data_IF_999056580786
#
_entry.id   IF_999056580786
#
_cell.length_a   1.000
_cell.length_b   1.000
_cell.length_c   1.000
_cell.angle_alpha   90.00
_cell.angle_beta   90.00
_cell.angle_gamma   90.00
#
_symmetry.space_group_name_H-M   'P 1'
#
loop_
_entity.id
_entity.type
_entity.pdbx_description
1 polymer ?
#
# COMPACT_ATOMS: atom_id res chain seq x y z
N UNK A 1 -7.39 7.77 26.00
CA UNK A 1 -7.34 6.91 24.70
C UNK A 1 -5.55 6.86 24.71
N UNK A 2 -4.93 5.36 24.06
CA UNK A 2 -3.59 5.59 23.70
C UNK A 2 -4.09 5.63 22.42
N UNK A 3 -2.80 6.52 21.25
CA UNK A 3 -2.79 6.83 20.71
C UNK A 3 -3.50 5.89 19.40
N UNK A 4 -4.10 6.07 18.33
CA UNK A 4 -4.32 5.40 17.56
C UNK A 4 -2.87 4.84 16.55
N UNK A 5 -2.70 3.30 16.36
CA UNK A 5 -1.52 3.42 15.81
C UNK A 5 -1.69 3.73 14.28
N UNK A 6 -0.57 4.06 13.99
CA UNK A 6 -0.08 4.99 12.42
C UNK A 6 0.55 3.91 11.50
N UNK A 7 0.16 4.02 10.38
CA UNK A 7 0.96 3.24 8.97
C UNK A 7 2.20 4.32 9.04
N UNK A 8 3.01 3.32 8.92
CA UNK A 8 4.16 3.60 8.79
C UNK A 8 4.97 3.96 6.86
N UNK A 9 4.02 3.79 5.73
CA UNK A 9 3.71 4.01 4.87
C UNK A 9 3.51 5.06 4.01
N UNK A 10 2.22 5.50 5.21
CA UNK A 10 1.98 6.92 4.47
C UNK A 10 0.93 7.77 5.72
N UNK A 11 1.73 7.25 7.02
CA UNK A 11 1.36 8.30 8.07
C UNK A 11 -0.27 8.04 8.43
N UNK A 12 -1.14 7.57 7.66
CA UNK A 12 -2.74 7.76 8.30
C UNK A 12 -2.86 6.77 9.35
N UNK A 13 -3.98 7.03 10.34
CA UNK A 13 -4.94 5.93 11.16
C UNK A 13 -4.55 4.82 10.40
N UNK A 14 -3.89 3.34 11.38
CA UNK A 14 -4.38 2.13 10.98
C UNK A 14 -6.06 1.41 11.05
N UNK A 15 -6.73 0.69 10.67
CA UNK A 15 -8.14 0.30 10.82
C UNK A 15 -7.66 -1.12 12.04
N UNK A 16 -6.24 -1.29 12.38
CA UNK A 16 -5.80 -1.84 13.08
C UNK A 16 -4.71 -2.30 12.99
N UNK A 17 -3.65 -2.75 14.07
CA UNK A 17 -2.75 -3.25 14.52
C UNK A 17 -2.51 -4.15 15.31
N UNK A 18 -2.15 -5.47 15.41
CA UNK A 18 -2.02 -6.57 16.71
C UNK A 18 -0.59 -7.14 16.36
N UNK A 19 -0.19 -7.89 16.94
CA UNK A 19 1.18 -7.98 17.37
C UNK A 19 0.84 -10.07 16.54
N UNK A 20 1.81 -10.30 16.07
CA UNK A 20 1.26 -11.97 16.15
C UNK A 20 2.08 -12.50 16.43
N UNK A 21 3.66 -12.20 16.86
CA UNK A 21 4.48 -12.91 17.56
C UNK A 21 5.68 -11.92 17.82
N UNK A 22 6.37 -11.99 19.16
CA UNK A 22 7.26 -10.66 19.37
C UNK A 22 6.87 -9.20 19.14
N UNK A 23 7.83 -9.15 18.24
CA UNK A 23 7.45 -7.33 17.29
C UNK A 23 7.39 -7.42 16.24
N UNK A 24 6.51 -8.97 15.62
CA UNK A 24 5.68 -8.94 14.33
C UNK A 24 4.28 -8.60 14.45
N UNK A 25 4.18 -7.85 13.62
CA UNK A 25 2.96 -7.15 13.11
C UNK A 25 2.24 -7.25 12.48
N UNK A 26 0.91 -7.69 12.33
CA UNK A 26 0.04 -7.22 11.47
C UNK A 26 -0.92 -6.20 11.05
N UNK A 27 -0.67 -5.40 9.99
CA UNK A 27 -1.10 -3.93 10.29
C UNK A 27 -2.31 -3.99 8.95
N UNK A 28 -3.01 -3.35 9.36
CA UNK A 28 -4.26 -3.79 8.26
C UNK A 28 -4.81 -1.44 8.17
N UNK A 29 -4.83 -1.06 6.63
CA UNK A 29 -4.40 0.52 6.22
C UNK A 29 -5.70 0.65 5.46
N UNK A 30 -6.38 1.59 5.01
CA UNK A 30 -7.18 1.93 4.21
C UNK A 30 -6.40 2.38 2.99
N UNK A 31 -5.45 3.16 2.81
CA UNK A 31 -4.84 3.15 1.88
C UNK A 31 -3.85 1.95 1.44
N UNK A 32 -2.78 1.75 2.55
CA UNK A 32 -1.95 0.66 1.67
C UNK A 32 -2.14 -0.81 1.90
N UNK A 33 -3.68 -1.23 2.13
CA UNK A 33 -4.15 -2.35 2.23
C UNK A 33 -3.44 -2.96 3.96
N UNK A 34 -3.37 -4.05 3.66
CA UNK A 34 -2.64 -5.62 4.41
C UNK A 34 -1.20 -5.56 4.54
N UNK A 35 -0.52 -5.93 5.67
CA UNK A 35 0.70 -6.28 5.28
C UNK A 35 1.28 -6.49 6.71
N UNK A 36 2.68 -6.83 6.89
CA UNK A 36 3.49 -7.60 7.80
C UNK A 36 4.82 -6.78 8.05
N UNK A 37 4.79 -6.06 9.29
CA UNK A 37 6.20 -5.49 9.51
C UNK A 37 6.89 -5.76 10.97
N UNK A 38 8.44 -5.94 10.85
CA UNK A 38 8.47 -5.66 12.79
C UNK A 38 8.36 -4.07 12.84
N UNK A 39 8.76 -3.72 13.95
CA UNK A 39 9.12 -2.37 14.82
C UNK A 39 10.48 -2.28 14.37
N UNK A 40 11.49 -2.89 13.69
CA UNK A 40 12.86 -2.58 13.38
C UNK A 40 12.70 -2.34 11.92
N UNK A 41 11.82 -3.01 11.38
CA UNK A 41 11.26 -2.57 9.78
C UNK A 41 10.81 -1.47 9.57
N UNK A 42 9.37 -0.58 11.19
CA UNK A 42 8.65 0.17 10.82
C UNK A 42 9.76 1.56 10.97
N UNK A 43 10.84 1.55 11.87
CA UNK A 43 12.30 1.90 11.90
C UNK A 43 12.88 2.34 10.57
N UNK A 44 13.03 1.56 9.97
CA UNK A 44 13.86 1.38 8.65
C UNK A 44 13.00 2.06 7.01
N UNK A 45 11.80 2.21 7.35
CA UNK A 45 10.84 2.60 6.62
C UNK A 45 10.41 4.27 7.14
N UNK A 46 10.15 4.96 8.52
CA UNK A 46 10.39 6.06 8.56
C UNK A 46 10.95 6.94 7.99
N UNK A 47 12.56 6.12 7.89
CA UNK A 47 13.61 7.63 7.18
C UNK A 47 13.49 7.22 5.75
N UNK A 48 12.37 6.56 4.97
CA UNK A 48 12.23 6.64 3.78
C UNK A 48 11.48 8.05 3.73
N UNK A 49 11.97 9.00 2.57
CA UNK A 49 11.19 9.58 1.80
C UNK A 49 9.83 9.27 1.95
N UNK A 50 8.87 10.33 1.84
CA UNK A 50 7.60 10.00 1.41
C UNK A 50 7.00 9.43 -0.02
N UNK A 51 7.60 9.93 -0.84
CA UNK A 51 7.77 8.99 -2.56
C UNK A 51 8.19 7.71 -2.19
N UNK A 52 9.55 7.45 -1.52
CA UNK A 52 9.59 5.92 -1.57
C UNK A 52 8.62 5.15 -0.65
N UNK A 53 8.27 5.37 0.45
CA UNK A 53 6.63 5.31 1.40
C UNK A 53 5.74 4.98 0.27
N UNK A 54 5.62 5.91 -0.43
CA UNK A 54 4.55 5.81 -1.10
C UNK A 54 4.62 4.78 -2.02
N UNK A 55 5.60 4.65 -2.90
CA UNK A 55 6.22 3.16 -3.20
C UNK A 55 6.09 1.83 -3.22
N UNK A 56 6.29 1.73 -1.86
CA UNK A 56 5.52 0.66 -1.38
C UNK A 56 4.17 0.27 -0.69
N UNK A 57 3.74 1.62 -0.47
CA UNK A 57 2.13 1.49 -0.35
C UNK A 57 1.48 1.44 -1.51
N UNK A 58 2.25 1.58 -2.48
CA UNK A 58 1.13 0.68 -3.82
C UNK A 58 1.68 -0.54 -3.89
N UNK A 59 2.95 -0.98 -3.84
CA UNK A 59 2.92 -2.36 -3.72
C UNK A 59 1.90 -2.77 -2.88
N UNK A 60 2.09 -2.74 -1.23
CA UNK A 60 1.16 -3.24 -0.67
C UNK A 60 -0.29 -2.93 -0.45
N UNK A 61 -0.66 -1.92 -1.47
CA UNK A 61 -1.74 -1.99 -2.07
C UNK A 61 -2.91 -3.21 -3.41
N UNK A 62 -1.46 -3.29 -4.17
CA UNK A 62 -1.57 -3.63 -5.23
C UNK A 62 -1.89 -5.67 -4.79
N UNK A 63 -0.70 -6.15 -3.78
CA UNK A 63 -0.97 -7.25 -3.50
C UNK A 63 -2.39 -7.21 -2.50
N UNK A 64 -2.45 -6.78 -2.08
CA UNK A 64 -3.92 -6.88 -1.18
C UNK A 64 -5.32 -6.97 -2.10
N UNK A 65 -5.20 -6.00 -3.48
CA UNK A 65 -6.84 -5.71 -4.22
C UNK A 65 -6.58 -7.06 -4.97
N UNK A 66 -5.36 -7.25 -5.24
CA UNK A 66 -5.46 -9.07 -6.57
C UNK A 66 -5.66 -10.55 -5.58
N UNK A 67 -6.02 -10.26 -4.12
CA UNK A 67 -6.09 -11.43 -3.57
C UNK A 67 -4.76 -12.31 -3.79
N UNK A 68 -3.16 -11.25 -3.15
CA UNK A 68 -2.04 -12.04 -3.18
C UNK A 68 -1.96 -12.25 -1.75
N UNK A 69 -1.16 -13.43 -1.56
CA UNK A 69 -0.63 -13.40 -0.19
C UNK A 69 -0.30 -12.07 0.81
N UNK A 70 -0.39 -11.62 1.85
CA UNK A 70 0.05 -10.50 2.26
C UNK A 70 1.31 -10.62 2.65
N UNK A 71 2.16 -9.29 1.86
CA UNK A 71 3.40 -8.86 1.95
C UNK A 71 3.87 -9.09 3.53
N UNK A 72 5.00 -9.65 3.26
CA UNK A 72 5.70 -9.93 4.69
C UNK A 72 6.56 -8.93 4.26
N UNK A 73 6.70 -7.98 4.64
CA UNK A 73 8.13 -6.91 4.45
C UNK A 73 9.47 -7.31 5.11
N UNK A 74 9.11 -7.58 6.62
CA UNK A 74 10.39 -8.22 7.17
C UNK A 74 11.09 -9.16 6.90
N UNK A 75 10.39 -9.65 5.61
CA UNK A 75 11.13 -10.69 4.47
C UNK A 75 11.62 -10.41 3.16
N UNK A 76 11.77 -9.33 3.34
CA UNK A 76 12.23 -8.49 1.81
C UNK A 76 14.06 -7.77 2.12
N UNK A 77 14.32 -8.61 1.69
CA UNK A 77 15.89 -7.84 1.29
C UNK A 77 15.78 -6.57 1.31
N UNK A 78 17.13 -5.95 1.43
CA UNK A 78 17.05 -4.07 1.22
C UNK A 78 17.29 -4.00 -1.10
N UNK A 79 17.69 -5.42 -1.39
CA UNK A 79 17.53 -5.22 -2.70
C UNK A 79 16.25 -5.64 -3.17
N UNK A 80 15.39 -6.29 -2.78
CA UNK A 80 14.25 -7.13 -3.05
C UNK A 80 13.23 -5.18 -2.95
N UNK A 81 13.82 -4.48 -1.47
CA UNK A 81 13.08 -3.13 -1.53
C UNK A 81 13.30 -2.25 -2.26
N UNK A 82 14.53 -1.85 -2.88
CA UNK A 82 15.26 -1.76 -4.17
C UNK A 82 14.53 -1.63 -5.12
N UNK A 83 14.42 -2.81 -5.35
CA UNK A 83 13.43 -3.20 -6.72
C UNK A 83 12.06 -3.16 -7.11
N UNK A 84 11.31 -2.82 -5.57
CA UNK A 84 9.83 -2.97 -5.39
C UNK A 84 9.74 -0.91 -5.79
N UNK A 85 10.43 -0.13 -5.01
CA UNK A 85 11.14 1.37 -5.31
C UNK A 85 11.15 1.43 -6.72
N UNK A 86 11.96 0.99 -7.32
CA UNK A 86 12.37 1.19 -8.95
C UNK A 86 11.55 0.80 -10.07
N UNK A 87 10.32 -0.81 -9.73
CA UNK A 87 9.33 -0.61 -10.56
C UNK A 87 8.17 0.16 -10.54
N UNK A 88 7.67 0.73 -9.42
CA UNK A 88 6.74 1.30 -8.90
C UNK A 88 6.94 3.05 -9.60
N UNK A 89 8.08 3.67 -9.35
CA UNK A 89 8.65 4.42 -9.90
C UNK A 89 8.92 4.83 -11.21
N UNK A 90 8.96 3.62 -11.87
CA UNK A 90 9.31 3.94 -13.55
C UNK A 90 7.71 3.33 -14.42
N UNK A 91 6.58 3.33 -13.63
CA UNK A 91 5.13 3.06 -13.79
C UNK A 91 4.78 4.61 -15.06
N UNK A 92 4.72 4.13 -16.13
CA UNK A 92 3.82 4.83 -17.19
C UNK A 92 2.40 5.18 -16.91
N UNK A 93 1.77 6.62 -17.69
CA UNK A 93 0.80 7.08 -17.39
C UNK A 93 -0.16 5.71 -18.10
N UNK A 94 0.07 5.14 -18.73
CA UNK A 94 -0.77 4.00 -19.08
C UNK A 94 -0.86 2.73 -18.62
N UNK A 95 0.31 2.69 -17.52
CA UNK A 95 0.26 1.21 -16.94
C UNK A 95 -0.97 1.96 -15.41
N UNK A 96 -0.45 3.34 -15.30
CA UNK A 96 -1.37 3.40 -14.20
C UNK A 96 -2.55 3.04 -14.69
N UNK A 97 -3.21 4.21 -15.64
CA UNK A 97 -4.63 4.22 -16.18
C UNK A 97 -5.23 2.58 -16.02
N UNK A 98 -4.53 1.21 -17.12
CA UNK A 98 -4.54 0.05 -17.07
C UNK A 98 -4.92 -0.69 -15.35
N UNK A 99 -4.15 0.26 -14.68
CA UNK A 99 -4.14 -0.66 -13.22
C UNK A 99 -5.44 0.04 -12.06
N UNK A 100 -6.10 1.09 -12.77
CA UNK A 100 -7.27 1.64 -12.45
C UNK A 100 -8.47 0.74 -13.11
N UNK A 101 -8.86 0.86 -14.46
CA UNK A 101 -9.51 0.36 -15.14
C UNK A 101 -9.65 -1.52 -14.44
N UNK A 102 -8.34 -1.88 -14.13
CA UNK A 102 -8.31 -3.17 -13.68
C UNK A 102 -9.26 -3.78 -12.29
N UNK A 103 -8.81 -2.36 -11.51
CA UNK A 103 -9.18 -2.17 -9.80
C UNK A 103 -10.72 -2.13 -10.20
N UNK A 104 -11.51 -1.24 -10.50
CA UNK A 104 -12.45 -0.96 -11.08
C UNK A 104 -13.24 -2.53 -11.77
N UNK A 105 -12.58 -2.78 -13.01
CA UNK A 105 -13.51 -4.23 -12.92
C UNK A 105 -13.23 -5.30 -12.07
N UNK A 106 -12.67 -5.28 -10.75
CA UNK A 106 -12.93 -6.11 -9.57
C UNK A 106 -13.75 -5.62 -8.81
N UNK A 107 -14.18 -4.47 -8.58
CA UNK A 107 -14.83 -4.09 -7.45
C UNK A 107 -16.84 -4.06 -8.37
N UNK A 108 -16.48 -4.13 -9.43
CA UNK A 108 -17.72 -4.63 -10.38
C UNK A 108 -18.38 -5.43 -10.46
N UNK A 109 -19.51 -5.72 -9.93
CA UNK A 109 -20.27 -7.66 -10.02
C UNK A 109 -20.65 -7.01 -11.34
N UNK A 110 -21.51 -6.64 -12.16
CA UNK A 110 -21.90 -6.73 -13.20
C UNK A 110 -21.18 -5.14 -14.75
N UNK A 111 -21.28 -5.71 -15.96
CA UNK A 111 -20.68 -4.64 -16.98
C UNK A 111 -21.85 -3.50 -16.82
N UNK A 112 -21.14 -2.27 -16.76
CA UNK A 112 -21.69 -1.16 -16.71
C UNK A 112 -22.34 -0.39 -15.26
N UNK A 113 -22.35 -1.46 -14.34
CA UNK A 113 -22.16 -1.06 -12.78
C UNK A 113 -21.39 0.22 -12.82
N UNK A 114 -21.94 0.98 -12.37
CA UNK A 114 -20.99 2.51 -11.75
C UNK A 114 -20.03 2.03 -10.46
N UNK A 115 -19.05 2.96 -10.72
CA UNK A 115 -18.00 2.22 -9.34
C UNK A 115 -18.05 3.61 -8.87
N UNK A 116 -17.57 4.03 -7.55
CA UNK A 116 -17.03 4.91 -7.05
C UNK A 116 -15.59 4.89 -6.87
N UNK A 117 -14.69 5.47 -6.76
CA UNK A 117 -13.19 5.47 -6.36
C UNK A 117 -13.31 6.39 -5.23
N UNK A 118 -12.62 6.44 -4.34
CA UNK A 118 -12.56 7.27 -2.93
C UNK A 118 -11.03 8.10 -3.41
N UNK A 119 -11.27 8.93 -3.79
CA UNK A 119 -9.82 9.92 -4.26
C UNK A 119 -8.71 9.85 -2.92
N UNK A 120 -9.05 9.79 -1.90
CA UNK A 120 -8.46 9.83 -0.58
C UNK A 120 -7.74 8.83 0.06
N UNK A 121 -8.56 8.08 -0.40
CA UNK A 121 -7.99 6.26 -0.06
C UNK A 121 -7.02 5.57 -1.69
N UNK A 122 -7.74 5.52 -2.60
CA UNK A 122 -7.26 4.77 -3.68
C UNK A 122 -6.24 5.47 -4.43
N UNK A 123 -5.57 6.26 -3.62
CA UNK A 123 -4.21 7.07 -4.89
C UNK A 123 -3.04 6.13 -4.84
N UNK A 124 -2.82 5.07 -4.00
CA UNK A 124 -1.72 3.70 -4.12
C UNK A 124 -2.20 3.46 -5.79
N UNK A 125 -3.89 2.58 -6.07
CA UNK A 125 -3.49 2.16 -7.08
C UNK A 125 -3.28 2.65 -8.39
N UNK A 126 -3.24 4.16 -8.20
CA UNK A 126 -2.26 4.51 -9.90
C UNK A 126 -1.11 4.62 -9.61
N UNK A 127 -0.55 4.45 -8.23
CA UNK A 127 0.75 4.26 -7.91
C UNK A 127 1.03 5.62 -8.01
N UNK A 128 0.02 6.39 -7.55
CA UNK A 128 0.14 8.19 -7.13
C UNK A 128 0.77 8.30 -5.53
N UNK A 129 1.68 9.30 -5.75
CA UNK A 129 2.20 9.68 -4.73
C UNK A 129 1.51 9.85 -3.13
N UNK A 130 0.32 10.55 -4.04
CA UNK A 130 -0.32 11.45 -2.85
C UNK A 130 -2.03 11.68 -3.31
N UNK A 131 -2.70 11.57 -2.97
CA UNK A 131 -4.15 12.12 -3.33
C UNK A 131 -4.15 13.42 -4.44
N UNK A 132 -3.63 13.99 -4.65
CA UNK A 132 -3.25 15.15 -5.25
C UNK A 132 -2.83 14.41 -6.76
N UNK A 133 -2.09 13.57 -6.88
CA UNK A 133 -1.46 12.92 -8.06
C UNK A 133 -2.58 11.64 -8.68
N UNK A 134 -3.71 11.91 -7.96
CA UNK A 134 -4.59 10.24 -8.47
C UNK A 134 -5.41 10.83 -9.45
#
# INVERSE_FOLDING_TARGET
MSPEPICVLCNQAVINRHTIEGDLHSIECKICGKYESTDLDDLGFREFSERKKAMISAYTRELYEYDSPKPKLHTLSENQIKSIIERYKKKTVIEKLNNLILYGGRKSHYFGQPIRFDGENDYPITYSVNKEEF
#
